data_IF_722047214617
#
_entry.id   IF_722047214617
#
_cell.length_a   1.000
_cell.length_b   1.000
_cell.length_c   1.000
_cell.angle_alpha   90.00
_cell.angle_beta   90.00
_cell.angle_gamma   90.00
#
_symmetry.space_group_name_H-M   'P 1'
#
loop_
_entity.id
_entity.type
_entity.pdbx_description
1 polymer ?
#
# COMPACT_ATOMS: atom_id res chain seq x y z
N UNK A 1 11.24 -53.61 60.40
CA UNK A 1 11.34 -54.23 59.22
C UNK A 1 10.51 -54.72 58.31
N UNK A 2 10.59 -53.53 57.34
CA UNK A 2 9.62 -54.17 55.89
C UNK A 2 7.99 -54.04 55.58
N UNK A 3 7.91 -52.95 55.38
CA UNK A 3 6.77 -52.62 54.93
C UNK A 3 6.40 -53.56 53.80
N UNK A 4 4.92 -54.50 53.98
CA UNK A 4 3.94 -55.06 52.01
C UNK A 4 4.41 -54.01 51.12
N UNK A 5 4.83 -54.42 49.73
CA UNK A 5 4.80 -53.20 49.03
C UNK A 5 3.11 -53.52 48.32
N UNK A 6 3.01 -52.35 48.07
CA UNK A 6 1.86 -51.05 46.81
C UNK A 6 2.17 -52.19 45.69
N UNK A 7 1.32 -52.70 44.63
CA UNK A 7 2.02 -52.55 43.41
C UNK A 7 1.33 -51.41 42.96
N UNK A 8 2.34 -50.41 42.83
CA UNK A 8 1.51 -49.82 41.60
C UNK A 8 1.50 -49.33 40.01
N UNK A 9 0.67 -49.92 39.31
CA UNK A 9 0.28 -50.42 37.79
C UNK A 9 0.94 -49.04 37.38
N UNK A 10 2.00 -48.91 36.59
CA UNK A 10 1.98 -47.64 35.85
C UNK A 10 1.08 -48.00 34.81
N UNK A 11 0.54 -47.64 33.91
CA UNK A 11 0.22 -47.82 32.47
C UNK A 11 1.18 -46.61 31.77
N UNK A 12 1.68 -47.15 30.81
CA UNK A 12 2.25 -46.37 30.08
C UNK A 12 0.98 -46.10 28.62
N UNK A 13 0.20 -45.20 28.73
CA UNK A 13 -0.67 -45.10 27.75
C UNK A 13 0.14 -44.41 26.18
N UNK A 14 1.01 -44.84 25.93
CA UNK A 14 1.73 -44.67 24.38
C UNK A 14 0.51 -44.00 23.51
N UNK A 15 0.13 -42.71 24.06
CA UNK A 15 -0.52 -41.66 22.91
C UNK A 15 0.62 -41.46 21.73
N UNK A 16 0.56 -42.40 20.50
CA UNK A 16 1.08 -41.79 19.41
C UNK A 16 -0.10 -40.67 18.95
N UNK A 17 0.34 -39.59 19.67
CA UNK A 17 -0.40 -38.16 18.80
C UNK A 17 0.66 -38.20 17.46
N UNK A 18 0.21 -38.94 16.37
CA UNK A 18 0.61 -38.63 14.91
C UNK A 18 -0.22 -37.26 14.56
N UNK A 19 0.29 -36.05 14.92
CA UNK A 19 0.28 -34.61 14.53
C UNK A 19 -0.32 -34.73 13.08
N UNK A 20 -1.09 -35.64 12.30
CA UNK A 20 -1.63 -35.35 11.17
C UNK A 20 -1.98 -33.99 11.05
N UNK A 21 -1.13 -32.54 10.97
CA UNK A 21 -1.23 -31.12 10.16
C UNK A 21 -2.28 -31.67 9.30
N UNK A 22 -3.71 -30.69 9.27
CA UNK A 22 -4.58 -31.24 8.24
C UNK A 22 -3.75 -30.82 6.97
N UNK A 23 -3.45 -31.28 6.33
CA UNK A 23 -3.39 -30.38 4.92
C UNK A 23 -4.42 -30.16 4.29
N UNK A 24 -4.85 -28.76 4.19
CA UNK A 24 -5.56 -27.98 3.89
C UNK A 24 -6.03 -28.51 2.55
N UNK A 25 -7.26 -29.19 2.35
CA UNK A 25 -7.60 -29.74 1.04
C UNK A 25 -7.87 -28.61 0.00
N UNK A 26 -6.92 -29.13 -1.09
CA UNK A 26 -7.26 -28.18 -2.14
C UNK A 26 -8.53 -27.76 -2.48
N UNK A 27 -9.34 -27.15 -2.97
CA UNK A 27 -10.77 -26.50 -3.48
C UNK A 27 -10.53 -26.44 -4.65
N UNK A 28 -10.87 -27.66 -5.61
CA UNK A 28 -10.72 -27.06 -7.29
C UNK A 28 -12.50 -26.33 -7.72
N UNK A 29 -12.40 -25.19 -8.17
CA UNK A 29 -13.20 -24.17 -8.49
C UNK A 29 -13.79 -23.95 -9.76
N UNK A 30 -14.81 -24.36 -10.64
CA UNK A 30 -14.98 -23.61 -11.82
C UNK A 30 -16.16 -22.92 -11.94
N UNK A 31 -16.79 -22.28 -10.82
CA UNK A 31 -17.63 -21.83 -10.83
C UNK A 31 -18.15 -20.31 -9.98
N UNK A 32 -18.77 -19.40 -9.79
CA UNK A 32 -18.91 -18.02 -9.53
C UNK A 32 -19.56 -18.64 -7.93
N UNK A 33 -20.54 -19.50 -7.70
CA UNK A 33 -21.10 -19.66 -6.39
C UNK A 33 -20.14 -20.38 -5.48
N UNK A 34 -19.82 -21.43 -5.88
CA UNK A 34 -18.55 -22.39 -5.22
C UNK A 34 -17.47 -21.13 -4.89
N UNK A 35 -17.19 -20.02 -5.47
CA UNK A 35 -15.99 -19.33 -5.72
C UNK A 35 -16.24 -18.35 -4.20
N UNK A 36 -17.47 -17.84 -4.54
CA UNK A 36 -17.62 -16.62 -3.49
C UNK A 36 -18.38 -17.89 -2.12
N UNK A 37 -18.75 -18.82 -1.95
CA UNK A 37 -19.26 -19.26 -0.66
C UNK A 37 -17.51 -19.86 -0.11
N UNK A 38 -16.78 -20.10 -0.33
CA UNK A 38 -15.54 -20.68 0.13
C UNK A 38 -14.75 -18.90 -0.06
N UNK A 39 -14.57 -18.29 -0.44
CA UNK A 39 -13.90 -16.71 -0.40
C UNK A 39 -14.65 -16.40 0.86
N UNK A 40 -16.00 -16.29 0.78
CA UNK A 40 -17.27 -15.72 2.51
C UNK A 40 -16.76 -16.63 3.76
N UNK A 41 -16.26 -17.65 3.39
CA UNK A 41 -16.32 -18.57 4.99
C UNK A 41 -15.28 -18.24 5.85
N UNK A 42 -15.41 -18.08 7.05
CA UNK A 42 -14.41 -17.33 7.86
C UNK A 42 -12.62 -18.50 8.27
N UNK A 43 -13.02 -19.83 7.48
CA UNK A 43 -12.19 -20.81 7.47
C UNK A 43 -10.71 -20.76 6.73
N UNK A 44 -9.85 -20.83 7.11
CA UNK A 44 -8.59 -20.80 5.72
C UNK A 44 -8.91 -22.20 4.79
N UNK A 45 -9.06 -21.37 3.39
CA UNK A 45 -9.07 -21.90 2.23
C UNK A 45 -7.83 -22.05 1.34
N UNK A 46 -7.83 -22.98 0.95
CA UNK A 46 -7.06 -23.05 -0.91
C UNK A 46 -8.07 -23.44 -1.86
N UNK A 47 -7.50 -22.35 -2.54
CA UNK A 47 -8.74 -22.32 -3.53
C UNK A 47 -7.70 -22.38 -5.17
N UNK A 48 -8.37 -23.44 -6.11
CA UNK A 48 -7.03 -23.60 -7.35
C UNK A 48 -8.54 -23.19 -8.44
N UNK A 49 -8.42 -22.41 -9.22
CA UNK A 49 -9.69 -22.20 -10.50
C UNK A 49 -9.22 -23.36 -11.93
N UNK A 50 -10.42 -23.91 -12.20
CA UNK A 50 -10.41 -24.70 -13.12
C UNK A 50 -10.86 -24.13 -13.90
N UNK A 51 -11.54 -22.89 -14.33
CA UNK A 51 -12.20 -22.04 -15.38
C UNK A 51 -11.95 -20.89 -15.21
N UNK A 52 -12.27 -19.51 -16.09
CA UNK A 52 -12.27 -18.72 -15.79
C UNK A 52 -14.05 -18.50 -15.18
N UNK A 53 -13.82 -17.05 -14.53
CA UNK A 53 -14.89 -17.12 -13.23
C UNK A 53 -15.84 -15.27 -13.81
N UNK A 54 -16.82 -15.67 -13.94
CA UNK A 54 -17.75 -14.32 -14.08
C UNK A 54 -18.42 -13.91 -12.72
N UNK A 55 -17.81 -12.68 -12.56
CA UNK A 55 -17.68 -11.63 -11.24
C UNK A 55 -19.19 -10.73 -11.44
N UNK A 56 -20.52 -10.93 -10.96
CA UNK A 56 -21.35 -10.26 -11.34
C UNK A 56 -22.34 -9.61 -9.89
N UNK A 57 -21.78 -10.00 -8.59
CA UNK A 57 -21.75 -9.28 -7.26
C UNK A 57 -20.52 -9.35 -6.43
N UNK A 58 -20.76 -8.54 -5.52
CA UNK A 58 -18.75 -8.49 -4.62
C UNK A 58 -19.06 -9.80 -3.90
N UNK A 59 -17.90 -10.15 -3.95
CA UNK A 59 -17.26 -11.00 -3.09
C UNK A 59 -16.29 -10.57 -2.11
N UNK A 60 -17.13 -11.51 -1.00
CA UNK A 60 -16.29 -10.79 0.58
C UNK A 60 -15.39 -11.67 0.84
N UNK A 61 -14.15 -11.79 0.75
CA UNK A 61 -13.01 -12.53 1.41
C UNK A 61 -12.60 -12.28 2.85
N UNK A 62 -13.09 -13.47 3.75
CA UNK A 62 -13.04 -13.57 4.92
C UNK A 62 -12.11 -14.55 5.16
N UNK A 63 -11.64 -14.98 6.46
CA UNK A 63 -10.52 -15.87 7.18
C UNK A 63 -9.22 -15.74 6.49
N UNK A 64 -8.70 -16.58 5.96
CA UNK A 64 -7.58 -16.87 5.80
C UNK A 64 -7.52 -17.48 4.31
N UNK A 65 -7.03 -16.92 3.02
CA UNK A 65 -7.20 -17.67 1.36
C UNK A 65 -6.25 -17.39 0.91
N UNK A 66 -5.84 -18.59 0.28
CA UNK A 66 -4.74 -18.73 -1.24
C UNK A 66 -5.49 -19.43 -2.17
N UNK A 67 -5.41 -18.18 -3.31
CA UNK A 67 -6.43 -18.07 -4.59
C UNK A 67 -5.13 -17.86 -5.78
N UNK A 68 -5.13 -19.46 -6.01
CA UNK A 68 -4.41 -19.91 -6.99
C UNK A 68 -5.04 -19.72 -8.41
N UNK A 69 -4.71 -19.10 -9.39
CA UNK A 69 -5.69 -19.15 -10.78
C UNK A 69 -5.72 -20.09 -11.86
N UNK A 70 -4.54 -20.45 -11.41
CA UNK A 70 -3.95 -21.96 -12.60
C UNK A 70 -3.80 -20.76 -13.80
N UNK A 71 -3.78 -19.59 -14.00
CA UNK A 71 -4.01 -19.30 -15.21
C UNK A 71 -5.42 -18.14 -15.74
N UNK A 72 -6.37 -18.80 -15.21
CA UNK A 72 -7.42 -18.56 -15.51
C UNK A 72 -8.05 -16.67 -14.79
N UNK A 73 -9.05 -16.72 -15.04
CA UNK A 73 -9.41 -15.17 -15.09
C UNK A 73 -10.84 -14.87 -14.17
N UNK A 74 -10.78 -14.34 -12.72
CA UNK A 74 -11.75 -13.58 -12.88
C UNK A 74 -12.32 -12.61 -12.98
N UNK A 75 -13.33 -12.39 -14.32
CA UNK A 75 -13.79 -11.16 -15.31
C UNK A 75 -15.39 -10.70 -14.66
N UNK A 76 -15.51 -9.04 -14.55
CA UNK A 76 -16.20 -8.19 -13.86
C UNK A 76 -17.50 -8.55 -15.42
N UNK A 77 -18.59 -8.96 -14.81
CA UNK A 77 -19.84 -9.00 -15.63
C UNK A 77 -19.82 -8.26 -16.73
N UNK A 78 -20.08 -7.48 -17.83
CA UNK A 78 -20.05 -6.73 -18.69
C UNK A 78 -20.89 -7.51 -19.77
N UNK A 79 -21.84 -8.33 -19.50
CA UNK A 79 -22.82 -8.43 -20.61
C UNK A 79 -24.10 -7.56 -20.50
N UNK A 80 -24.31 -7.38 -21.33
CA UNK A 80 -25.51 -6.04 -22.08
C UNK A 80 -26.59 -6.09 -21.45
N UNK A 81 -27.00 -5.01 -20.81
CA UNK A 81 -27.72 -4.91 -19.86
C UNK A 81 -27.43 -4.98 -18.23
N UNK A 82 -26.67 -6.00 -18.07
CA UNK A 82 -26.18 -7.10 -16.89
C UNK A 82 -24.50 -6.46 -16.32
N UNK A 83 -24.33 -5.27 -16.50
CA UNK A 83 -23.11 -4.68 -16.00
C UNK A 83 -23.04 -4.65 -14.45
N UNK A 84 -22.15 -5.43 -13.82
CA UNK A 84 -21.50 -5.08 -12.47
C UNK A 84 -20.70 -3.66 -12.29
N UNK A 85 -21.18 -2.44 -11.82
CA UNK A 85 -20.10 -1.74 -11.62
C UNK A 85 -19.52 -1.74 -10.52
N UNK A 86 -20.26 -2.62 -9.62
CA UNK A 86 -19.52 -2.59 -7.70
C UNK A 86 -18.18 -2.62 -7.53
N UNK A 87 -17.65 -2.96 -6.55
CA UNK A 87 -16.34 -3.17 -5.92
C UNK A 87 -16.02 -4.89 -6.37
N UNK A 88 -15.42 -5.22 -7.21
CA UNK A 88 -15.58 -6.84 -7.13
C UNK A 88 -15.42 -8.01 -5.90
N UNK A 89 -13.89 -7.85 -5.25
CA UNK A 89 -13.57 -8.39 -3.86
C UNK A 89 -13.48 -7.32 -2.57
N UNK A 90 -13.94 -7.83 -1.88
CA UNK A 90 -13.84 -6.77 -0.31
C UNK A 90 -13.16 -7.82 0.92
N UNK A 91 -11.67 -7.30 0.70
CA UNK A 91 -11.07 -8.13 1.47
C UNK A 91 -11.30 -7.97 3.20
N UNK A 92 -11.85 -8.43 4.16
CA UNK A 92 -12.15 -8.31 5.24
C UNK A 92 -11.45 -9.71 5.83
N UNK A 93 -10.97 -10.46 5.53
CA UNK A 93 -10.22 -11.46 6.43
C UNK A 93 -9.15 -11.31 7.08
N UNK A 94 -7.93 -12.37 7.37
CA UNK A 94 -6.55 -12.05 8.09
C UNK A 94 -5.78 -11.80 6.69
N UNK A 95 -5.39 -13.05 5.79
CA UNK A 95 -4.25 -12.56 4.58
C UNK A 95 -5.32 -13.37 3.50
N UNK A 96 -5.23 -12.80 2.41
CA UNK A 96 -5.52 -13.14 1.30
C UNK A 96 -4.50 -13.39 0.00
N UNK A 97 -3.71 -14.70 -0.32
CA UNK A 97 -2.66 -14.46 -1.45
C UNK A 97 -3.15 -15.03 -2.68
N UNK A 98 -2.85 -14.13 -3.77
CA UNK A 98 -3.63 -14.54 -4.85
C UNK A 98 -2.37 -14.77 -6.02
N UNK A 99 -1.96 -15.77 -6.73
CA UNK A 99 -0.99 -15.75 -7.67
C UNK A 99 -1.63 -16.78 -8.85
N UNK A 100 -0.96 -16.48 -9.98
CA UNK A 100 -1.70 -16.93 -11.54
C UNK A 100 -2.74 -16.64 -11.63
N UNK A 101 -3.27 -15.76 -11.75
CA UNK A 101 -4.81 -15.00 -12.02
C UNK A 101 -4.56 -14.12 -12.67
N UNK A 102 -5.41 -13.59 -13.32
CA UNK A 102 -6.22 -12.19 -13.92
C UNK A 102 -7.24 -11.96 -12.98
N UNK A 103 -7.63 -10.53 -12.89
CA UNK A 103 -8.60 -10.07 -12.46
C UNK A 103 -8.57 -8.90 -13.49
N UNK A 104 -9.91 -9.02 -13.77
CA UNK A 104 -10.32 -7.68 -15.02
C UNK A 104 -11.49 -6.98 -14.49
N UNK A 105 -11.38 -5.49 -15.32
CA UNK A 105 -12.31 -4.90 -15.12
C UNK A 105 -12.75 -5.02 -16.28
N UNK A 106 -13.32 -5.40 -17.55
CA UNK A 106 -13.58 -6.00 -18.93
C UNK A 106 -13.92 -4.54 -19.43
N UNK A 107 -13.08 -3.73 -19.75
CA UNK A 107 -12.57 -2.48 -19.85
C UNK A 107 -13.66 -3.06 -21.60
N UNK A 108 -14.42 -2.12 -21.90
CA UNK A 108 -15.35 -2.22 -23.14
C UNK A 108 -16.35 -1.12 -23.32
N UNK A 109 -17.45 -1.28 -24.50
CA UNK A 109 -18.28 -0.25 -24.66
C UNK A 109 -19.52 -0.70 -23.58
N UNK A 110 -19.73 -1.73 -23.46
CA UNK A 110 -20.38 -2.05 -22.23
C UNK A 110 -20.60 -1.44 -21.23
N UNK A 111 -19.31 -1.49 -20.57
CA UNK A 111 -18.53 -1.34 -19.28
C UNK A 111 -18.31 0.03 -18.92
N UNK A 112 -18.34 1.04 -20.10
CA UNK A 112 -17.53 2.58 -20.32
C UNK A 112 -19.11 3.36 -19.30
N UNK A 113 -18.19 4.34 -18.57
CA UNK A 113 -19.74 5.04 -17.80
C UNK A 113 -20.18 4.66 -16.68
N UNK A 114 -20.31 2.85 -16.48
CA UNK A 114 -20.81 2.00 -15.58
C UNK A 114 -19.65 1.69 -14.49
N UNK A 115 -18.57 1.88 -14.53
CA UNK A 115 -17.61 1.03 -13.22
C UNK A 115 -17.80 2.37 -12.26
N UNK A 116 -18.44 2.57 -10.95
CA UNK A 116 -18.09 3.00 -9.74
C UNK A 116 -17.31 2.37 -8.80
N UNK A 117 -16.98 1.23 -8.69
CA UNK A 117 -16.16 0.48 -7.93
C UNK A 117 -14.76 0.01 -8.28
N UNK A 118 -13.60 -0.65 -7.24
CA UNK A 118 -12.59 -0.95 -7.59
C UNK A 118 -12.82 -2.41 -8.14
N UNK A 119 -11.64 -2.89 -8.49
CA UNK A 119 -11.54 -4.36 -8.23
C UNK A 119 -11.39 -4.64 -7.02
N UNK A 120 -10.27 -4.07 -6.05
CA UNK A 120 -10.31 -4.59 -4.51
C UNK A 120 -10.43 -3.83 -3.76
N UNK A 121 -11.53 -4.16 -2.63
CA UNK A 121 -11.03 -2.98 -1.64
C UNK A 121 -10.54 -3.24 -0.79
N UNK A 122 -9.33 -3.55 0.10
CA UNK A 122 -8.48 -4.36 1.45
C UNK A 122 -9.22 -3.09 2.68
N UNK A 123 -10.13 -3.59 3.11
CA UNK A 123 -10.97 -2.86 4.18
C UNK A 123 -10.06 -3.32 5.84
N UNK A 124 -9.58 -4.56 6.14
CA UNK A 124 -8.78 -5.11 6.86
C UNK A 124 -8.65 -5.92 6.71
N UNK A 125 -6.85 -6.43 7.12
CA UNK A 125 -6.05 -8.09 6.69
C UNK A 125 -5.07 -7.08 6.23
N UNK A 126 -4.76 -8.66 5.24
CA UNK A 126 -3.67 -8.25 4.40
C UNK A 126 -3.83 -8.62 3.07
N UNK A 127 -3.83 -8.21 1.45
CA UNK A 127 -3.66 -8.69 0.78
C UNK A 127 -2.54 -8.92 0.12
N UNK A 128 -2.04 -10.20 -0.60
CA UNK A 128 -0.38 -10.27 -1.02
C UNK A 128 -0.93 -10.48 -2.71
N UNK A 129 -0.07 -9.73 -3.32
CA UNK A 129 -0.33 -10.03 -5.13
C UNK A 129 0.66 -10.61 -5.57
N UNK A 130 0.78 -12.16 -5.77
CA UNK A 130 2.08 -12.82 -6.09
C UNK A 130 2.03 -12.79 -7.90
N UNK A 131 3.13 -13.54 -8.33
CA UNK A 131 3.74 -14.24 -9.34
C UNK A 131 2.77 -14.60 -10.20
N UNK A 132 2.95 -14.00 -11.88
CA UNK A 132 1.40 -14.55 -12.30
C UNK A 132 0.23 -13.69 -12.09
N UNK A 133 0.18 -12.85 -11.11
CA UNK A 133 -1.11 -11.87 -10.84
C UNK A 133 -1.00 -10.63 -11.58
N UNK A 134 -2.02 -10.82 -12.06
CA UNK A 134 -2.43 -9.49 -13.62
C UNK A 134 -3.88 -9.21 -12.96
N UNK A 135 -3.87 -7.12 -12.56
CA UNK A 135 -5.11 -6.65 -11.89
C UNK A 135 -5.02 -5.93 -13.08
N UNK A 136 -6.78 -5.71 -13.75
CA UNK A 136 -6.09 -4.77 -15.09
C UNK A 136 -7.79 -4.26 -15.31
N UNK A 137 -7.54 -3.79 -16.58
CA UNK A 137 -9.09 -2.80 -17.66
C UNK A 137 -10.06 -2.67 -16.55
N UNK A 138 -9.72 -2.17 -15.40
CA UNK A 138 -10.84 -1.56 -14.43
C UNK A 138 -11.35 -0.07 -15.04
N UNK A 139 -11.79 0.28 -15.55
CA UNK A 139 -12.21 1.96 -16.17
C UNK A 139 -13.19 2.66 -15.74
N UNK A 140 -12.77 4.04 -15.05
CA UNK A 140 -13.43 4.55 -14.89
C UNK A 140 -13.06 6.14 -15.82
N UNK A 141 -14.14 7.03 -16.34
CA UNK A 141 -13.26 7.95 -16.55
C UNK A 141 -14.23 9.08 -16.75
N UNK A 142 -15.25 9.11 -16.05
CA UNK A 142 -16.64 9.61 -16.09
C UNK A 142 -17.65 10.20 -14.88
N UNK A 143 -17.62 8.87 -14.00
CA UNK A 143 -18.12 9.38 -12.61
C UNK A 143 -17.54 9.61 -11.77
N UNK A 144 -18.14 10.94 -11.33
CA UNK A 144 -17.30 11.88 -9.88
C UNK A 144 -17.09 10.87 -8.86
N UNK A 145 -16.69 9.28 -8.66
CA UNK A 145 -16.67 8.20 -7.93
C UNK A 145 -15.05 7.70 -7.44
N UNK A 146 -15.05 7.78 -6.35
CA UNK A 146 -13.87 6.55 -6.53
C UNK A 146 -13.94 4.82 -6.44
N UNK A 147 -14.08 4.87 -8.10
CA UNK A 147 -14.29 3.91 -8.99
C UNK A 147 -13.95 3.50 -10.10
N UNK A 148 -13.36 2.55 -10.51
CA UNK A 148 -12.51 2.71 -11.37
C UNK A 148 -10.92 1.88 -10.31
N UNK A 149 -9.96 1.81 -11.38
CA UNK A 149 -8.73 1.95 -10.66
C UNK A 149 -8.61 -0.03 -10.29
N UNK A 150 -7.65 -0.57 -9.78
CA UNK A 150 -7.17 -1.95 -9.48
C UNK A 150 -7.79 -1.77 -8.07
N UNK A 151 -6.87 -1.42 -6.99
CA UNK A 151 -6.78 -1.41 -5.61
C UNK A 151 -6.96 -0.30 -4.60
N UNK A 152 -8.01 -0.37 -3.73
CA UNK A 152 -8.16 0.40 -2.52
C UNK A 152 -7.46 -0.35 -1.35
N UNK A 153 -6.66 0.60 -0.69
CA UNK A 153 -6.44 0.07 0.55
C UNK A 153 -6.64 0.88 1.76
N UNK A 154 -8.09 0.42 2.71
CA UNK A 154 -8.20 1.21 4.17
C UNK A 154 -7.50 1.72 5.05
N UNK A 155 -8.23 1.80 5.89
CA UNK A 155 -6.98 2.72 7.49
C UNK A 155 -6.59 1.19 7.73
N UNK A 156 -7.13 -0.03 7.72
CA UNK A 156 -6.54 -1.39 8.85
C UNK A 156 -6.25 -2.41 7.21
N UNK A 157 -5.67 -1.70 6.15
CA UNK A 157 -5.78 -2.67 5.04
C UNK A 157 -4.33 -2.87 5.08
N UNK A 158 -3.75 -3.92 4.62
CA UNK A 158 -2.44 -3.74 3.85
C UNK A 158 -2.70 -4.73 2.59
N UNK A 159 -1.64 -3.90 1.72
CA UNK A 159 -1.35 -5.09 -0.21
C UNK A 159 0.08 -4.83 0.36
N UNK A 160 0.59 -6.38 -0.31
CA UNK A 160 2.13 -6.48 -0.36
C UNK A 160 2.34 -7.16 -1.72
N UNK A 161 2.67 -6.00 -2.75
CA UNK A 161 2.99 -6.77 -4.33
C UNK A 161 4.24 -6.93 -4.54
N UNK A 162 4.69 -8.63 -4.19
CA UNK A 162 5.62 -9.18 -4.49
C UNK A 162 5.77 -9.40 -5.78
N UNK A 163 5.26 -9.87 -6.47
CA UNK A 163 5.51 -10.14 -8.21
C UNK A 163 3.73 -9.30 -8.89
N UNK A 164 3.76 -9.77 -9.74
CA UNK A 164 2.78 -9.30 -10.73
C UNK A 164 2.65 -8.34 -11.57
N UNK A 165 1.57 -7.84 -11.75
CA UNK A 165 1.51 -6.68 -12.78
C UNK A 165 0.15 -5.85 -12.18
N UNK A 166 -0.42 -4.80 -12.11
CA UNK A 166 -1.21 -4.05 -12.34
C UNK A 166 -1.19 -2.96 -13.62
N UNK A 167 -2.08 -3.04 -14.37
CA UNK A 167 -2.09 -2.31 -15.51
C UNK A 167 -3.60 -1.88 -16.45
N UNK A 168 -3.24 -0.92 -17.13
CA UNK A 168 -4.24 -0.90 -17.86
C UNK A 168 -5.70 -0.14 -17.12
N UNK A 169 -5.70 -0.02 -15.59
CA UNK A 169 -6.68 0.49 -15.25
C UNK A 169 -6.81 1.89 -15.63
N UNK A 170 -7.66 2.64 -15.19
CA UNK A 170 -8.17 4.02 -14.97
C UNK A 170 -9.14 4.71 -14.07
N UNK A 171 -9.05 5.52 -13.70
CA UNK A 171 -9.93 6.31 -12.44
C UNK A 171 -9.93 7.77 -12.46
N UNK A 172 -10.85 8.42 -12.23
CA UNK A 172 -10.88 10.19 -11.95
C UNK A 172 -10.46 10.23 -10.20
N UNK A 173 -11.15 9.44 -9.54
CA UNK A 173 -10.17 9.27 -8.25
C UNK A 173 -8.98 8.71 -8.11
N UNK A 174 -7.80 10.08 -7.28
CA UNK A 174 -6.20 9.35 -7.41
C UNK A 174 -5.85 7.68 -7.61
N UNK A 175 -4.80 7.91 -8.06
CA UNK A 175 -4.16 6.13 -7.94
C UNK A 175 -5.00 4.99 -8.69
N UNK A 176 -4.93 4.93 -9.94
CA UNK A 176 -5.54 3.92 -10.75
C UNK A 176 -5.11 2.45 -10.75
N UNK A 177 -3.62 2.27 -10.08
CA UNK A 177 -3.37 1.32 -9.38
C UNK A 177 -3.65 0.67 -8.33
N UNK A 178 -3.09 1.83 -7.50
CA UNK A 178 -3.14 1.85 -6.03
C UNK A 178 -3.61 3.14 -5.36
N UNK A 179 -4.75 2.84 -4.60
CA UNK A 179 -5.13 4.03 -3.26
C UNK A 179 -5.19 3.93 -1.84
N UNK A 180 -4.18 4.68 -1.30
CA UNK A 180 -3.79 4.25 0.03
C UNK A 180 -4.43 4.78 0.91
N UNK A 181 -5.48 4.70 1.39
CA UNK A 181 -5.97 5.84 2.37
C UNK A 181 -5.27 5.87 3.48
N UNK A 182 -5.14 6.77 4.54
CA UNK A 182 -4.80 7.23 5.97
C UNK A 182 -5.25 5.84 7.05
N UNK A 183 -4.22 5.41 7.22
CA UNK A 183 -3.88 4.25 7.90
C UNK A 183 -3.28 3.20 7.07
N UNK A 184 -4.23 3.24 5.71
CA UNK A 184 -3.70 1.77 5.09
C UNK A 184 -1.96 1.61 4.90
N UNK A 185 -1.49 0.56 4.38
CA UNK A 185 -0.16 0.47 4.15
C UNK A 185 -0.32 -0.30 2.48
N UNK A 186 0.65 -0.19 2.05
CA UNK A 186 1.11 -0.93 0.76
C UNK A 186 2.80 -0.77 0.54
N UNK A 187 2.99 -2.36 0.68
CA UNK A 187 4.41 -2.45 0.36
C UNK A 187 4.70 -3.32 -0.94
N UNK A 188 5.60 -2.60 -2.23
CA UNK A 188 5.77 -2.96 -2.73
C UNK A 188 7.28 -3.39 -2.93
N UNK A 189 7.49 -4.93 -3.03
CA UNK A 189 8.80 -5.56 -3.25
C UNK A 189 9.00 -6.05 -4.33
N UNK A 190 8.43 -6.11 -5.33
CA UNK A 190 8.72 -6.70 -7.59
C UNK A 190 7.76 -6.35 -7.81
N UNK A 191 7.59 -6.73 -8.95
CA UNK A 191 6.31 -6.95 -10.16
C UNK A 191 6.38 -5.26 -10.96
N UNK A 192 5.22 -5.08 -11.88
CA UNK A 192 5.17 -4.02 -12.86
C UNK A 192 3.87 -3.43 -12.53
N UNK A 193 4.23 -2.33 -12.71
CA UNK A 193 2.77 -1.20 -12.32
C UNK A 193 3.19 -0.10 -13.35
N UNK A 194 1.86 -0.24 -14.63
CA UNK A 194 2.36 0.10 -15.70
C UNK A 194 0.59 0.38 -16.81
N UNK A 195 0.96 0.86 -17.87
CA UNK A 195 -0.29 1.70 -18.45
C UNK A 195 -1.15 2.95 -17.48
N UNK A 196 -1.41 2.43 -16.11
CA UNK A 196 -2.63 2.88 -15.31
C UNK A 196 -2.86 4.69 -15.22
N UNK A 197 -3.94 4.90 -15.41
CA UNK A 197 -4.38 6.16 -15.75
C UNK A 197 -5.03 6.99 -15.17
N UNK A 198 -5.13 8.02 -14.21
CA UNK A 198 -5.72 9.00 -13.35
C UNK A 198 -6.10 9.85 -14.27
N UNK A 199 -7.37 10.71 -14.75
CA UNK A 199 -8.15 12.00 -15.53
C UNK A 199 -8.73 12.76 -14.81
N UNK A 200 -8.23 13.66 -14.03
CA UNK A 200 -9.44 14.93 -13.42
C UNK A 200 -10.39 15.43 -14.73
N UNK A 201 -11.55 15.11 -13.61
CA UNK A 201 -12.73 15.31 -14.15
C UNK A 201 -13.72 16.52 -13.70
N UNK A 202 -12.91 17.41 -12.59
CA UNK A 202 -13.90 18.46 -12.11
C UNK A 202 -12.01 19.03 -11.27
N UNK A 203 -12.60 20.42 -10.96
CA UNK A 203 -11.79 21.15 -9.58
C UNK A 203 -11.76 21.28 -8.86
N UNK A 204 -12.17 19.67 -8.61
CA UNK A 204 -12.36 19.49 -6.70
C UNK A 204 -11.18 18.63 -6.63
N UNK A 205 -11.26 18.65 -5.32
CA UNK A 205 -9.85 18.06 -4.40
C UNK A 205 -10.55 16.48 -4.07
N UNK A 206 -9.34 15.84 -5.43
CA UNK A 206 -10.22 13.70 -5.05
C UNK A 206 -10.46 13.58 -6.42
N UNK A 207 -10.61 14.84 -7.37
CA UNK A 207 -11.28 14.79 -8.36
C UNK A 207 -10.58 15.12 -9.73
N UNK A 208 -9.41 15.75 -9.12
CA UNK A 208 -8.52 16.62 -10.11
C UNK A 208 -7.44 15.94 -10.61
N UNK A 209 -7.30 14.63 -10.72
CA UNK A 209 -6.40 13.46 -11.38
C UNK A 209 -5.13 13.47 -11.30
N UNK A 210 -4.71 13.03 -9.77
CA UNK A 210 -3.64 13.04 -9.03
C UNK A 210 -2.95 11.60 -9.25
N UNK A 211 -1.44 11.37 -8.97
CA UNK A 211 -1.36 10.14 -8.86
C UNK A 211 -1.57 8.90 -10.19
N UNK A 212 -1.00 8.80 -10.89
CA UNK A 212 -1.02 8.07 -12.16
C UNK A 212 -1.03 6.50 -12.09
N UNK A 213 -0.57 6.18 -10.80
CA UNK A 213 -0.17 4.96 -10.71
C UNK A 213 -0.61 4.84 -9.05
N UNK A 214 0.06 5.55 -8.21
CA UNK A 214 -0.04 5.37 -7.03
C UNK A 214 -0.42 6.95 -6.39
N UNK A 215 -1.85 6.92 -5.77
CA UNK A 215 -2.44 7.96 -4.84
C UNK A 215 -2.34 7.37 -3.31
N UNK A 216 -1.89 8.37 -2.07
CA UNK A 216 -1.30 7.96 -0.97
C UNK A 216 -1.99 8.72 0.11
N UNK A 217 -2.21 8.86 1.17
CA UNK A 217 -2.92 9.16 2.23
C UNK A 217 -2.12 8.66 3.43
N UNK A 218 -1.79 7.09 3.19
CA UNK A 218 -1.66 6.37 4.14
C UNK A 218 0.38 5.96 3.92
N UNK A 219 0.51 4.73 3.90
CA UNK A 219 2.25 4.57 3.95
C UNK A 219 2.61 3.96 2.49
N UNK A 220 3.80 4.03 1.79
CA UNK A 220 3.98 3.42 0.71
C UNK A 220 5.42 3.20 1.11
N UNK A 221 5.60 1.62 0.96
CA UNK A 221 7.23 1.69 1.14
C UNK A 221 7.37 0.84 -0.62
N UNK A 222 8.36 1.83 -1.16
CA UNK A 222 8.60 1.11 -2.52
C UNK A 222 10.43 0.35 -2.50
N UNK A 223 10.24 -0.66 -2.39
CA UNK A 223 11.62 -1.49 -1.99
C UNK A 223 12.05 -2.28 -3.37
N UNK A 224 10.99 -2.35 -4.47
CA UNK A 224 11.50 -3.08 -5.63
C UNK A 224 10.52 -3.37 -6.58
N UNK A 225 10.75 -3.91 -7.80
CA UNK A 225 9.72 -3.64 -9.26
C UNK A 225 9.60 -2.68 -9.88
N UNK A 226 8.74 -2.67 -11.15
CA UNK A 226 8.73 -1.27 -11.92
C UNK A 226 7.83 -0.51 -11.85
N UNK A 227 7.62 0.84 -11.67
CA UNK A 227 6.15 1.46 -12.32
C UNK A 227 7.00 2.60 -12.94
N UNK A 228 6.62 1.61 -14.72
CA UNK A 228 6.35 2.58 -15.60
C UNK A 228 5.25 3.44 -16.46
N UNK A 229 5.40 3.84 -17.50
CA UNK A 229 4.12 4.05 -18.49
C UNK A 229 2.75 4.63 -17.69
N UNK A 230 2.35 5.17 -16.75
CA UNK A 230 1.24 5.32 -15.57
C UNK A 230 1.43 6.82 -16.07
N UNK A 231 0.04 7.31 -16.26
CA UNK A 231 -0.22 8.84 -16.37
C UNK A 231 -0.84 9.44 -15.62
N UNK A 232 -0.51 10.87 -14.54
CA UNK A 232 -1.80 11.67 -14.45
C UNK A 232 -2.25 13.12 -15.46
N UNK A 233 -3.31 12.78 -15.24
CA UNK A 233 -3.57 13.84 -16.37
C UNK A 233 -4.63 14.73 -15.46
N UNK A 234 -4.12 16.16 -15.28
CA UNK A 234 -5.03 17.21 -14.86
C UNK A 234 -6.12 17.71 -15.54
N UNK A 235 -7.64 18.02 -14.51
CA UNK A 235 -8.67 18.81 -15.00
C UNK A 235 -8.47 20.33 -15.15
N UNK A 236 -8.90 20.72 -16.34
CA UNK A 236 -8.47 21.89 -17.12
C UNK A 236 -9.93 22.56 -17.48
N UNK A 237 -9.71 24.13 -16.94
CA UNK A 237 -10.17 25.02 -16.85
C UNK A 237 -9.95 26.43 -17.46
N UNK A 238 -9.95 26.84 -19.46
CA UNK A 238 -9.11 27.55 -19.66
C UNK A 238 -7.46 27.29 -19.11
N UNK A 239 -6.82 28.53 -18.73
CA UNK A 239 -5.33 28.13 -18.79
C UNK A 239 -5.14 27.46 -17.51
N UNK A 240 -5.58 26.95 -16.36
CA UNK A 240 -5.48 26.37 -15.28
C UNK A 240 -5.49 24.84 -15.26
N UNK A 241 -4.85 24.28 -15.00
CA UNK A 241 -4.70 22.81 -14.17
C UNK A 241 -4.98 22.84 -13.66
N UNK A 242 -5.58 21.51 -12.92
CA UNK A 242 -5.94 21.47 -11.75
C UNK A 242 -5.48 19.89 -11.64
N UNK A 243 -4.90 19.43 -10.54
CA UNK A 243 -4.49 18.38 -10.72
C UNK A 243 -2.88 17.98 -11.38
N UNK A 244 -3.43 16.38 -11.69
CA UNK A 244 -2.27 16.16 -13.12
C UNK A 244 -0.75 16.06 -12.33
N UNK A 245 -0.54 15.89 -11.43
CA UNK A 245 0.91 15.23 -10.76
C UNK A 245 0.59 14.09 -9.98
N UNK A 246 2.12 13.66 -10.15
CA UNK A 246 2.82 12.57 -9.41
C UNK A 246 2.24 11.44 -10.57
N UNK A 247 2.92 11.16 -11.93
CA UNK A 247 2.53 11.05 -12.76
C UNK A 247 2.62 8.68 -12.60
N UNK A 248 3.61 8.79 -11.62
CA UNK A 248 4.18 7.17 -10.79
C UNK A 248 3.37 7.70 -9.56
N UNK A 249 3.82 8.43 -8.91
CA UNK A 249 3.25 8.73 -7.27
C UNK A 249 3.13 9.82 -6.77
N UNK A 250 1.82 10.20 -6.56
CA UNK A 250 1.48 11.31 -5.56
C UNK A 250 1.05 11.06 -3.91
N UNK A 251 2.15 11.33 -3.25
CA UNK A 251 2.18 11.87 -1.59
C UNK A 251 1.17 13.24 -1.28
N UNK A 252 -0.04 12.63 -0.43
CA UNK A 252 -1.03 13.53 0.04
C UNK A 252 -0.56 14.21 1.49
N UNK A 253 -1.14 15.11 1.71
CA UNK A 253 -0.72 15.64 3.06
C UNK A 253 -1.02 14.45 4.14
N UNK A 254 0.04 14.30 5.04
CA UNK A 254 -0.19 13.37 6.14
C UNK A 254 -0.05 11.95 5.76
N UNK A 255 0.38 11.89 4.37
CA UNK A 255 1.36 10.38 3.74
C UNK A 255 2.51 10.21 3.43
N UNK A 256 3.19 9.08 3.16
CA UNK A 256 4.29 9.14 3.05
C UNK A 256 4.98 8.06 2.14
N UNK A 257 6.18 8.20 1.76
CA UNK A 257 6.46 7.63 0.99
C UNK A 257 8.26 7.02 1.06
N UNK A 258 8.31 5.84 1.60
CA UNK A 258 9.71 5.03 1.72
C UNK A 258 10.32 4.58 0.31
N UNK A 259 11.14 4.95 -0.39
CA UNK A 259 12.18 4.58 -1.61
C UNK A 259 13.44 4.13 -0.89
N UNK A 260 12.97 2.89 -1.22
CA UNK A 260 15.05 1.99 -1.03
C UNK A 260 15.25 1.44 -1.97
N UNK A 261 14.48 0.61 -3.24
CA UNK A 261 14.67 0.59 -4.43
C UNK A 261 13.69 0.33 -5.59
N UNK A 262 13.78 -0.14 -6.70
CA UNK A 262 13.22 -0.61 -8.12
C UNK A 262 13.16 0.88 -8.71
N UNK A 263 12.55 0.57 -10.28
CA UNK A 263 12.39 1.68 -11.22
C UNK A 263 11.40 2.35 -11.33
N UNK A 264 10.86 4.05 -11.32
CA UNK A 264 10.16 4.76 -11.94
C UNK A 264 10.62 5.63 -13.55
N UNK A 265 10.55 5.03 -14.14
CA UNK A 265 10.47 5.67 -15.33
C UNK A 265 9.00 5.87 -16.64
N UNK A 266 8.80 7.27 -17.28
CA UNK A 266 8.43 7.35 -18.17
C UNK A 266 6.78 7.12 -17.85
N UNK A 267 6.42 8.11 -16.44
CA UNK A 267 5.30 8.49 -15.65
C UNK A 267 5.14 9.54 -16.06
N UNK A 268 4.71 9.94 -17.26
CA UNK A 268 3.69 11.46 -17.74
C UNK A 268 2.96 12.14 -16.66
N UNK A 269 3.02 13.23 -16.45
CA UNK A 269 2.41 14.27 -15.75
C UNK A 269 1.93 15.81 -15.98
N UNK A 270 1.24 16.21 -15.79
CA UNK A 270 1.70 18.53 -16.54
C UNK A 270 2.43 18.74 -15.65
N UNK A 271 3.49 17.97 -14.90
CA UNK A 271 4.72 18.61 -14.68
C UNK A 271 6.49 18.26 -14.48
N UNK A 272 6.16 16.67 -15.67
CA UNK A 272 7.10 15.95 -16.05
C UNK A 272 7.97 15.28 -14.42
N UNK A 273 7.43 15.50 -13.94
CA UNK A 273 7.46 14.93 -11.92
C UNK A 273 7.01 13.07 -11.82
N UNK A 274 8.18 12.21 -11.90
CA UNK A 274 7.78 10.66 -11.39
C UNK A 274 7.10 10.59 -9.76
N UNK A 275 7.42 11.54 -8.91
CA UNK A 275 6.94 12.01 -7.79
C UNK A 275 6.44 13.25 -7.15
N UNK A 276 5.25 13.49 -7.04
CA UNK A 276 4.56 14.63 -6.47
C UNK A 276 4.29 14.53 -5.28
N UNK A 277 4.79 15.19 -4.05
CA UNK A 277 4.79 15.23 -2.59
C UNK A 277 4.22 16.42 -1.64
N UNK A 278 2.93 16.46 -1.42
CA UNK A 278 2.92 17.42 -0.01
C UNK A 278 2.86 16.45 1.52
N UNK A 279 3.01 14.98 1.34
CA UNK A 279 3.56 14.49 2.56
C UNK A 279 4.85 14.22 2.28
N UNK A 280 5.74 13.37 3.31
CA UNK A 280 6.66 12.85 3.27
C UNK A 280 7.65 11.93 2.37
N UNK A 281 8.70 12.01 1.76
CA UNK A 281 9.53 11.42 1.08
C UNK A 281 10.73 10.82 1.47
N UNK A 282 10.90 9.93 1.55
CA UNK A 282 12.65 9.22 2.13
C UNK A 282 13.39 8.53 1.29
N UNK A 283 14.23 8.70 0.93
CA UNK A 283 15.22 7.34 -0.14
C UNK A 283 14.73 7.78 -1.66
N UNK A 284 14.21 9.03 -2.05
CA UNK A 284 14.34 9.54 -2.85
C UNK A 284 14.64 11.18 -3.56
N UNK A 285 16.09 10.82 -3.78
CA UNK A 285 16.60 11.76 -4.05
C UNK A 285 16.17 12.58 -5.37
N UNK A 286 15.24 13.52 -5.51
CA UNK A 286 14.76 14.86 -6.55
C UNK A 286 15.75 15.12 -7.49
N UNK A 287 15.95 14.58 -8.61
CA UNK A 287 17.24 15.51 -9.53
C UNK A 287 16.28 16.69 -9.78
N UNK A 288 16.57 17.41 -9.30
CA UNK A 288 15.73 19.19 -9.21
C UNK A 288 14.53 19.19 -10.65
N UNK A 289 13.53 19.51 -10.43
CA UNK A 289 12.78 20.50 -11.41
C UNK A 289 13.05 21.61 -9.58
N UNK A 290 13.72 22.94 -9.91
CA UNK A 290 13.55 23.98 -9.54
C UNK A 290 11.64 24.26 -9.09
N UNK A 291 10.92 24.46 -8.12
CA UNK A 291 9.28 24.86 -7.49
C UNK A 291 9.75 26.48 -8.69
N UNK A 292 8.69 26.22 -9.33
CA UNK A 292 8.25 27.77 -9.95
C UNK A 292 6.89 28.06 -8.96
N UNK A 293 7.32 28.68 -8.35
CA UNK A 293 5.64 29.64 -7.61
C UNK A 293 5.63 29.69 -8.86
N UNK A 294 3.86 30.00 -9.06
CA UNK A 294 3.38 30.15 -9.98
C UNK A 294 3.94 32.18 -9.79
N UNK A 295 4.27 32.75 -11.22
CA UNK A 295 4.50 34.01 -11.11
C UNK A 295 3.18 34.54 -11.33
N UNK A 296 2.68 35.00 -10.11
CA UNK A 296 1.54 36.18 -10.02
C UNK A 296 2.23 36.92 -11.46
N UNK A 297 1.64 36.99 -12.33
CA UNK A 297 1.71 38.13 -13.37
C UNK A 297 1.54 39.59 -12.97
N UNK A 298 2.40 39.97 -12.33
CA UNK A 298 2.90 41.64 -11.72
C UNK A 298 3.16 41.92 -13.80
N UNK A 299 2.15 42.32 -14.16
CA UNK A 299 1.59 42.99 -15.50
C UNK A 299 3.16 44.06 -15.40
N UNK A 300 4.07 43.49 -16.22
CA UNK A 300 5.21 45.00 -16.35
C UNK A 300 4.61 45.92 -17.46
N UNK A 301 4.07 47.28 -17.15
CA UNK A 301 3.67 48.32 -17.72
C UNK A 301 4.63 48.63 -18.63
N UNK A 302 5.27 48.09 -19.35
CA UNK A 302 5.58 48.63 -20.66
C UNK A 302 5.37 49.64 -21.57
N UNK A 303 5.36 50.71 -20.91
CA UNK A 303 5.37 52.41 -21.66
C UNK A 303 4.80 52.11 -23.30
N UNK A 304 4.37 52.20 -23.88
CA UNK A 304 3.72 52.34 -25.27
C UNK A 304 2.86 53.54 -25.30
N UNK A 305 3.62 54.86 -25.81
CA UNK A 305 3.29 56.22 -25.85
C UNK A 305 2.29 55.61 -27.19
N UNK A 306 0.57 55.99 -27.34
CA UNK A 306 -0.17 56.00 -27.89
C UNK A 306 -0.99 57.34 -28.01
N UNK A 307 -1.16 58.25 -28.89
CA UNK A 307 -1.80 59.61 -29.15
C UNK A 307 -3.23 59.57 -29.77
N UNK A 308 -3.63 61.08 -28.60
CA UNK A 308 -4.97 61.28 -28.72
C UNK A 308 -5.96 60.79 -29.96
N UNK A 309 -7.53 61.11 -29.35
CA UNK A 309 -8.57 61.24 -29.73
C UNK A 309 -9.88 61.20 -29.23
N UNK A 310 -10.75 62.53 -28.71
CA UNK A 310 -11.60 62.52 -27.69
C UNK A 310 -13.01 62.05 -28.23
N UNK A 311 -13.42 61.79 -27.08
CA UNK A 311 -14.94 62.50 -26.96
C UNK A 311 -15.37 61.88 -25.20
N UNK A 312 -15.53 62.49 -24.19
CA UNK A 312 -16.59 63.16 -23.75
C UNK A 312 -17.86 62.07 -23.09
N UNK A 313 -17.39 61.93 -21.60
CA UNK A 313 -18.51 62.66 -20.72
C UNK A 313 -19.04 61.91 -19.44
N UNK A 314 -18.86 62.96 -18.44
CA UNK A 314 -20.01 62.57 -17.38
C UNK A 314 -19.66 62.01 -15.82
N UNK A 315 -19.12 62.35 -15.07
CA UNK A 315 -18.78 62.47 -13.38
C UNK A 315 -19.94 61.38 -12.67
N UNK A 316 -19.46 60.86 -11.52
CA UNK A 316 -19.63 61.20 -10.06
C UNK A 316 -18.99 60.41 -9.06
N UNK A 317 -17.98 61.18 -8.38
CA UNK A 317 -17.59 61.30 -7.26
C UNK A 317 -18.27 59.87 -6.49
N UNK A 318 -17.08 58.93 -5.65
CA UNK A 318 -16.60 60.09 -4.02
C UNK A 318 -15.53 58.28 -3.54
N UNK A 319 -14.22 59.13 -2.98
CA UNK A 319 -13.12 58.63 -2.14
C UNK A 319 -13.90 59.36 -0.56
N UNK A 320 -12.75 58.35 0.11
CA UNK A 320 -11.81 56.93 0.57
C UNK A 320 -12.42 56.80 1.74
N UNK A 321 -11.30 55.99 2.36
CA UNK A 321 -10.88 55.69 3.26
C UNK A 321 -8.79 54.13 3.14
N UNK A 322 -8.32 54.99 3.72
CA UNK A 322 -7.06 54.36 4.01
C UNK A 322 -7.10 54.04 5.61
N UNK A 323 -6.29 52.85 5.60
CA UNK A 323 -4.64 52.67 5.90
C UNK A 323 -4.44 51.33 6.58
N UNK A 324 -3.19 50.89 6.27
CA UNK A 324 -2.02 50.70 6.73
C UNK A 324 -1.80 49.14 7.42
N UNK A 325 -0.88 48.65 6.43
CA UNK A 325 0.35 47.93 7.71
C UNK A 325 1.85 48.58 7.13
N UNK A 326 2.64 48.42 8.10
CA UNK A 326 3.41 46.97 8.08
C UNK A 326 4.10 46.91 9.62
N UNK A 327 5.18 46.57 10.13
CA UNK A 327 6.36 45.45 9.88
C UNK A 327 6.16 44.41 10.92
N UNK A 328 7.23 43.46 10.79
CA UNK A 328 7.55 42.37 11.70
C UNK A 328 8.67 42.17 12.56
N UNK A 329 8.73 41.34 13.72
CA UNK A 329 10.05 41.23 14.73
C UNK A 329 10.36 39.79 13.84
N UNK A 330 11.83 39.68 13.73
CA UNK A 330 13.38 39.03 14.19
C UNK A 330 12.74 37.66 14.73
N UNK A 331 12.98 36.19 13.98
CA UNK A 331 14.14 36.09 14.05
C UNK A 331 15.49 35.79 15.21
N UNK A 332 15.56 34.29 15.87
CA UNK A 332 16.59 34.28 16.42
C UNK A 332 16.95 32.80 16.37
N UNK A 333 18.52 32.57 16.28
CA UNK A 333 19.34 31.78 15.25
C UNK A 333 19.37 31.19 16.64
N UNK A 334 19.27 29.08 16.36
CA UNK A 334 20.37 28.60 17.51
C UNK A 334 21.28 27.68 16.72
N UNK A 335 22.46 27.59 17.00
CA UNK A 335 23.86 26.46 16.03
C UNK A 335 23.48 25.44 16.14
N UNK A 336 23.97 24.84 14.76
CA UNK A 336 24.46 23.50 14.34
C UNK A 336 25.71 23.19 15.16
N UNK A 337 26.00 22.50 15.92
CA UNK A 337 27.07 21.67 16.71
C UNK A 337 27.49 20.44 15.66
N UNK A 338 28.53 19.97 15.27
CA UNK A 338 28.90 19.44 14.29
C UNK A 338 29.07 18.06 15.65
N UNK A 339 28.99 16.91 14.82
CA UNK A 339 29.47 15.72 15.08
C UNK A 339 30.03 14.87 14.41
N UNK A 340 31.15 14.19 14.24
CA UNK A 340 32.15 13.87 13.77
C UNK A 340 31.49 12.29 13.55
N UNK A 341 31.84 11.91 12.09
CA UNK A 341 31.95 10.54 11.68
C UNK A 341 33.29 9.93 12.28
N UNK A 342 32.63 8.48 12.70
CA UNK A 342 34.17 7.55 12.84
C UNK A 342 32.96 6.20 11.82
N UNK A 343 33.83 5.75 10.64
CA UNK A 343 33.63 4.61 10.44
C UNK A 343 34.01 3.59 10.79
N UNK A 344 33.14 2.68 11.10
CA UNK A 344 33.39 1.27 11.42
C UNK A 344 32.27 0.48 10.63
N UNK A 345 33.03 -0.35 9.65
CA UNK A 345 32.42 -1.34 9.13
C UNK A 345 31.94 -2.25 10.10
N UNK A 346 30.74 -2.67 10.39
CA UNK A 346 30.45 -3.88 11.16
C UNK A 346 29.20 -4.21 10.49
N UNK A 347 28.80 -5.44 9.70
CA UNK A 347 27.07 -5.93 9.43
C UNK A 347 26.29 -5.80 10.14
N UNK A 348 25.11 -5.20 9.84
CA UNK A 348 24.16 -5.11 10.92
C UNK A 348 23.26 -6.08 10.77
N UNK A 349 23.11 -6.95 11.94
CA UNK A 349 21.41 -7.62 11.98
C UNK A 349 20.29 -6.42 12.84
N UNK A 350 19.54 -7.02 12.38
CA UNK A 350 18.24 -6.10 12.61
C UNK A 350 16.78 -7.47 13.37
N UNK A 351 16.54 -7.27 14.42
CA UNK A 351 15.50 -7.64 15.04
C UNK A 351 14.24 -7.56 15.10
N UNK A 352 13.55 -8.20 14.53
CA UNK A 352 11.69 -7.66 14.89
C UNK A 352 11.05 -8.83 15.24
N UNK A 353 10.49 -8.45 16.95
CA UNK A 353 9.61 -8.87 17.64
C UNK A 353 7.94 -8.94 17.03
N UNK A 354 7.45 -10.25 16.50
CA UNK A 354 5.99 -10.05 16.00
C UNK A 354 5.42 -11.26 17.18
N UNK A 355 4.48 -10.29 17.54
CA UNK A 355 3.70 -11.55 17.98
C UNK A 355 2.30 -11.57 18.08
N UNK A 356 1.50 -12.70 18.09
CA UNK A 356 0.18 -13.20 17.37
C UNK A 356 -0.48 -13.03 18.97
N UNK A 357 -2.10 -12.41 19.26
CA UNK A 357 -2.87 -12.71 20.22
C UNK A 357 -3.46 -13.99 20.27
N UNK A 358 -3.23 -15.72 20.22
CA UNK A 358 -3.53 -16.49 21.46
C UNK A 358 -3.09 -17.84 21.20
N UNK A 359 -3.19 -18.44 22.26
CA UNK A 359 -2.71 -19.59 23.02
C UNK A 359 -1.50 -20.19 21.66
N UNK A 360 -1.09 -21.18 23.01
CA UNK A 360 0.69 -21.85 22.58
C UNK A 360 1.37 -21.02 22.20
N UNK A 361 2.11 -19.86 23.14
CA UNK A 361 3.02 -19.16 22.91
C UNK A 361 4.22 -19.57 22.27
N UNK A 362 4.71 -19.84 20.78
CA UNK A 362 5.43 -19.33 19.93
C UNK A 362 5.68 -17.99 19.66
N UNK A 363 6.67 -17.42 20.56
CA UNK A 363 7.26 -16.05 20.02
C UNK A 363 7.92 -15.81 18.67
N UNK A 364 7.65 -15.12 17.83
CA UNK A 364 7.99 -15.28 16.57
C UNK A 364 9.08 -13.79 16.76
N UNK A 365 10.35 -14.40 16.92
CA UNK A 365 11.84 -13.40 16.27
C UNK A 365 12.16 -13.10 14.58
N UNK A 366 11.98 -12.16 13.75
CA UNK A 366 12.58 -12.21 13.21
C UNK A 366 13.93 -11.45 12.65
N UNK A 367 15.12 -11.89 11.89
CA UNK A 367 15.91 -11.12 11.67
C UNK A 367 16.14 -11.51 10.47
N UNK A 368 17.10 -9.95 10.29
CA UNK A 368 17.35 -10.33 8.71
C UNK A 368 19.12 -10.19 9.02
N UNK A 369 19.38 -11.09 7.55
CA UNK A 369 20.86 -11.30 7.74
C UNK A 369 21.51 -10.27 6.55
N UNK A 370 22.46 -9.48 6.88
CA UNK A 370 22.98 -8.71 6.31
C UNK A 370 22.87 -8.78 4.48
N UNK A 371 23.41 -10.35 3.88
CA UNK A 371 23.82 -10.62 2.87
C UNK A 371 22.53 -11.74 2.40
N UNK A 372 21.54 -11.95 2.69
CA UNK A 372 20.89 -12.52 2.29
C UNK A 372 19.03 -12.19 2.72
N UNK A 373 18.86 -12.01 1.35
CA UNK A 373 17.44 -11.50 0.97
C UNK A 373 16.57 -11.97 1.69
N UNK A 374 16.60 -13.47 1.77
CA UNK A 374 15.48 -13.92 2.70
C UNK A 374 15.18 -13.80 4.07
N UNK A 375 14.16 -13.16 4.46
CA UNK A 375 13.80 -13.49 6.43
C UNK A 375 13.96 -14.69 6.34
N UNK A 376 15.51 -15.32 7.40
CA UNK A 376 15.03 -16.54 8.14
C UNK A 376 14.12 -16.08 9.23
N UNK A 377 13.05 -16.57 9.36
CA UNK A 377 11.91 -16.94 10.47
C UNK A 377 12.62 -17.53 11.50
N UNK A 378 12.90 -17.30 12.77
CA UNK A 378 13.33 -18.35 13.64
C UNK A 378 12.33 -18.39 14.88
N UNK A 379 12.34 -19.15 15.03
CA UNK A 379 10.97 -19.68 15.75
C UNK A 379 11.77 -19.49 17.41
N UNK A 380 11.35 -18.67 17.99
CA UNK A 380 12.10 -18.69 19.35
C UNK A 380 11.20 -19.37 20.81
N UNK A 381 11.45 -20.39 21.18
CA UNK A 381 10.27 -20.55 22.64
C UNK A 381 10.28 -20.07 23.76
N UNK A 382 9.32 -19.17 23.96
CA UNK A 382 9.27 -18.63 25.16
C UNK A 382 8.54 -19.56 26.18
N UNK A 383 8.98 -19.49 27.24
CA UNK A 383 7.69 -19.61 28.38
C UNK A 383 7.07 -18.37 28.62
N UNK A 384 5.55 -18.42 29.31
CA UNK A 384 4.89 -17.75 29.34
C UNK A 384 5.42 -16.13 30.21
N UNK A 385 6.13 -16.66 31.49
CA UNK A 385 6.88 -16.05 32.08
C UNK A 385 8.15 -14.95 31.65
N UNK A 386 8.79 -15.85 30.17
CA UNK A 386 10.11 -15.40 29.84
C UNK A 386 9.88 -14.47 28.87
N UNK A 387 8.29 -14.57 28.24
CA UNK A 387 7.46 -13.81 27.37
C UNK A 387 7.54 -12.12 28.34
N UNK A 388 6.97 -12.19 29.25
CA UNK A 388 6.26 -11.32 30.06
C UNK A 388 7.74 -10.50 30.20
N UNK A 389 8.77 -11.11 30.26
CA UNK A 389 10.01 -10.87 31.00
C UNK A 389 10.68 -10.01 29.40
N UNK A 390 10.62 -10.40 28.66
CA UNK A 390 11.16 -10.27 26.68
C UNK A 390 10.09 -8.95 26.85
N UNK A 391 8.82 -8.88 27.09
CA UNK A 391 7.96 -7.39 26.98
C UNK A 391 8.57 -6.50 27.60
N UNK A 392 8.44 -6.63 29.12
CA UNK A 392 9.26 -5.56 29.71
C UNK A 392 10.41 -4.71 29.63
N UNK A 393 11.48 -5.57 28.83
CA UNK A 393 13.16 -5.83 28.59
C UNK A 393 12.91 -4.69 27.39
N UNK A 394 11.70 -4.62 27.02
CA UNK A 394 11.76 -3.68 24.90
C UNK A 394 11.22 -2.79 25.55
N UNK A 395 9.77 -2.66 26.38
CA UNK A 395 9.32 -1.62 26.91
C UNK A 395 9.98 -0.21 27.70
N UNK A 396 11.03 -0.81 28.28
CA UNK A 396 11.90 0.15 29.44
C UNK A 396 12.87 0.70 28.06
N UNK A 397 12.80 0.28 26.53
CA UNK A 397 14.16 1.18 26.35
C UNK A 397 13.80 2.31 25.40
N UNK A 398 14.30 3.60 25.33
CA UNK A 398 14.45 4.41 24.62
C UNK A 398 14.04 4.04 23.14
N UNK A 399 15.19 2.88 22.86
CA UNK A 399 15.57 3.13 21.66
C UNK A 399 15.44 1.55 21.37
N UNK A 400 14.06 0.98 21.25
CA UNK A 400 13.81 -0.93 21.56
C UNK A 400 14.60 -1.51 20.43
N UNK A 401 15.06 -1.15 18.87
CA UNK A 401 15.34 -1.27 18.00
C UNK A 401 16.73 -0.95 17.58
N UNK A 402 17.69 -0.21 19.06
CA UNK A 402 19.03 0.07 18.63
C UNK A 402 19.76 -1.16 18.64
N UNK A 403 21.06 -0.76 18.19
CA UNK A 403 22.24 -2.08 18.21
C UNK A 403 22.67 -2.93 19.48
N UNK A 404 22.34 -1.60 20.42
CA UNK A 404 22.61 -1.95 21.48
C UNK A 404 21.90 -2.74 22.69
N UNK A 405 20.88 -2.43 22.05
CA UNK A 405 19.34 -2.99 22.85
C UNK A 405 19.18 -4.70 22.07
N UNK A 406 19.86 -5.00 20.57
CA UNK A 406 19.63 -6.42 20.20
C UNK A 406 20.53 -6.91 20.85
N UNK A 407 21.59 -6.38 20.95
CA UNK A 407 22.72 -7.47 21.36
C UNK A 407 22.66 -7.56 23.22
N UNK A 408 21.86 -6.72 23.72
CA UNK A 408 21.36 -7.03 25.18
C UNK A 408 20.33 -7.54 25.24
N UNK A 409 19.25 -7.88 24.27
CA UNK A 409 18.31 -8.78 23.80
C UNK A 409 18.58 -10.23 23.31
N UNK A 410 19.64 -10.52 22.85
CA UNK A 410 20.40 -11.76 22.16
C UNK A 410 21.01 -12.12 23.38
N UNK A 411 21.85 -11.49 23.97
CA UNK A 411 22.58 -12.34 25.21
C UNK A 411 21.26 -12.67 26.33
N UNK A 412 20.47 -11.67 27.01
CA UNK A 412 19.60 -12.10 27.84
C UNK A 412 18.46 -13.33 27.75
N UNK A 413 17.90 -13.22 26.16
CA UNK A 413 17.50 -14.51 25.83
C UNK A 413 17.75 -15.34 25.60
N UNK A 414 19.08 -15.64 25.06
CA UNK A 414 19.66 -16.87 24.23
C UNK A 414 19.15 -18.48 24.32
N UNK A 415 19.14 -18.68 25.92
CA UNK A 415 18.54 -19.91 26.38
C UNK A 415 17.04 -20.49 25.28
N UNK A 416 16.31 -19.39 25.27
CA UNK A 416 15.21 -19.33 24.36
C UNK A 416 15.13 -19.92 22.72
N UNK A 417 16.83 -19.91 22.46
CA UNK A 417 16.42 -19.97 21.14
C UNK A 417 16.46 -21.96 20.59
N UNK A 418 16.10 -22.81 21.65
CA UNK A 418 16.54 -24.53 21.20
C UNK A 418 15.37 -24.62 20.99
N UNK A 419 15.37 -25.30 19.59
CA UNK A 419 14.80 -25.25 18.50
C UNK A 419 15.15 -24.96 17.19
N UNK A 420 15.93 -25.26 16.61
CA UNK A 420 16.56 -25.80 15.14
C UNK A 420 16.51 -27.00 15.10
N UNK A 421 15.88 -27.22 14.64
CA UNK A 421 15.59 -29.21 13.83
C UNK A 421 16.48 -28.95 12.81
N UNK A 422 17.84 -29.10 13.07
CA UNK A 422 18.52 -29.64 11.93
C UNK A 422 18.24 -31.02 10.87
N UNK A 423 17.75 -30.63 9.85
CA UNK A 423 17.17 -31.70 8.74
C UNK A 423 18.55 -32.75 8.48
N UNK A 424 18.77 -33.59 8.99
CA UNK A 424 19.87 -34.61 8.93
C UNK A 424 19.51 -36.11 8.48
#
# INVERSE_FOLDING_TARGET
MKKMRKRIALFFALSLCVSVRPVLAKRMVSDFSEFKQLCESDTKETIELTSDIIVDEPVVIRGEKIIHGRGHNLVRSALHGKVYGGCLFLVQGKKCEWSQLTVSGSAGENTKSKIFGRLIEVRQGTLVIGKGCFLQDNVNETLAVNGGGAVEIGSGGVCIMKAGSVRNNRNVSGGAAFYVKKGGRLLIQGGVITGNKTIGVGAVEGFDGRGGAIYSEGSVWFKGGVISGNTAKGYRKGDICYGGVGGAVYVAKGGSLFVQGGTLTNNPDEREEQIYADGKVTGWENKKSKKKEPKQNQSEITKSKQKNTNENQQKHNLMPAKTAKPKPEKTDTIKKEKQQKTDSTEHKKTIMPVMDKKEEIHGRVLYVEPDNTDFVEEKWHFSVDALKVARQFIHRQEKPFSREVNDSFLRQFAKAKKGVVKNE
#
